data_IF_466943883006
#
_entry.id   IF_466943883006
#
_cell.length_a   1.000
_cell.length_b   1.000
_cell.length_c   1.000
_cell.angle_alpha   90.00
_cell.angle_beta   90.00
_cell.angle_gamma   90.00
#
_symmetry.space_group_name_H-M   'P 1'
#
loop_
_entity.id
_entity.type
_entity.pdbx_description
1 polymer ?
#
# COMPACT_ATOMS: atom_id res chain seq x y z
N UNK A 1 2.89 15.70 -20.19
CA UNK A 1 1.19 16.04 -20.09
C UNK A 1 1.53 17.58 -19.32
N UNK A 2 0.61 18.53 -19.65
CA UNK A 2 0.99 20.14 -18.91
C UNK A 2 -0.19 20.02 -18.36
N UNK A 3 -0.24 18.92 -16.43
CA UNK A 3 -0.65 19.91 -16.01
C UNK A 3 -1.12 21.42 -15.61
N UNK A 4 -0.86 22.45 -16.13
CA UNK A 4 -1.08 23.04 -15.62
C UNK A 4 -2.31 24.15 -16.31
N UNK A 5 -2.87 22.58 -17.80
CA UNK A 5 -3.83 23.36 -18.22
C UNK A 5 -5.09 23.00 -17.60
N UNK A 6 -5.22 21.85 -16.55
CA UNK A 6 -6.42 20.79 -16.06
C UNK A 6 -6.20 20.83 -14.68
N UNK A 7 -7.27 21.72 -13.96
CA UNK A 7 -7.44 22.09 -12.40
C UNK A 7 -8.23 21.31 -12.13
N UNK A 8 -8.54 20.13 -11.33
CA UNK A 8 -8.89 18.77 -10.56
C UNK A 8 -8.42 20.21 -8.89
N UNK A 9 -10.22 20.13 -8.40
CA UNK A 9 -10.29 20.53 -7.34
C UNK A 9 -10.61 19.63 -6.19
N UNK A 10 -11.08 19.42 -5.12
CA UNK A 10 -11.20 18.99 -3.85
C UNK A 10 -10.07 19.00 -2.94
N UNK A 11 -10.33 18.22 -2.18
CA UNK A 11 -9.15 18.02 -0.58
C UNK A 11 -7.82 18.05 -1.18
N UNK A 12 -7.03 19.27 -1.11
CA UNK A 12 -5.43 18.98 -1.74
C UNK A 12 -4.66 17.83 -1.17
N UNK A 13 -4.52 17.61 -0.18
CA UNK A 13 -3.73 16.02 -0.24
C UNK A 13 -4.63 15.18 -0.74
N UNK A 14 -5.58 14.86 -1.13
CA UNK A 14 -6.39 13.74 -1.80
C UNK A 14 -6.16 13.80 -3.22
N UNK A 15 -6.24 15.08 -3.58
CA UNK A 15 -5.71 15.15 -4.82
C UNK A 15 -4.33 14.78 -5.68
N UNK A 16 -3.62 15.50 -4.35
CA UNK A 16 -1.99 14.80 -4.32
C UNK A 16 -1.63 13.53 -4.96
N UNK A 17 -2.08 13.09 -3.86
CA UNK A 17 -1.65 11.76 -3.40
C UNK A 17 -2.41 10.69 -4.83
N UNK A 18 -3.99 11.02 -5.25
CA UNK A 18 -3.97 10.92 -6.71
C UNK A 18 -2.95 11.30 -7.85
N UNK A 19 -2.56 12.30 -8.01
CA UNK A 19 -1.56 12.81 -9.03
C UNK A 19 0.05 11.29 -8.48
N UNK A 20 0.29 11.64 -7.67
CA UNK A 20 1.70 10.80 -7.26
C UNK A 20 1.11 8.88 -7.42
N UNK A 21 -0.37 8.58 -7.51
CA UNK A 21 -0.49 7.61 -7.55
C UNK A 21 -0.59 6.99 -9.08
N UNK A 22 -1.11 8.13 -9.92
CA UNK A 22 -1.56 8.05 -10.83
C UNK A 22 0.21 8.07 -11.57
N UNK A 23 0.94 9.29 -11.65
CA UNK A 23 2.56 8.85 -11.88
C UNK A 23 3.32 8.13 -11.21
N UNK A 24 2.96 7.32 -10.43
CA UNK A 24 3.69 5.40 -10.34
C UNK A 24 2.99 4.84 -11.61
N UNK A 25 1.91 4.72 -11.41
CA UNK A 25 1.23 3.48 -12.23
C UNK A 25 2.03 3.88 -13.83
N UNK A 26 1.97 5.18 -14.24
CA UNK A 26 2.43 5.66 -15.41
C UNK A 26 4.18 5.56 -15.07
N UNK A 27 4.75 5.45 -14.64
CA UNK A 27 6.37 5.47 -14.27
C UNK A 27 6.26 6.98 -14.93
N UNK A 28 5.61 7.99 -14.84
CA UNK A 28 5.76 9.37 -14.96
C UNK A 28 7.21 9.84 -14.47
N UNK A 29 8.15 9.93 -14.73
CA UNK A 29 9.29 10.72 -14.05
C UNK A 29 9.26 12.35 -13.45
N UNK A 30 9.70 13.08 -12.60
CA UNK A 30 9.75 14.41 -12.38
C UNK A 30 9.89 15.12 -13.40
N UNK A 31 11.36 14.98 -14.21
CA UNK A 31 11.41 15.72 -14.60
C UNK A 31 10.80 16.04 -15.98
N UNK A 32 10.01 15.01 -16.38
CA UNK A 32 8.44 15.74 -17.28
C UNK A 32 7.66 16.72 -16.81
N UNK A 33 8.03 16.74 -15.71
CA UNK A 33 7.06 17.38 -14.36
C UNK A 33 7.30 19.02 -13.96
N UNK A 34 8.85 19.19 -13.90
CA UNK A 34 9.79 20.35 -13.27
C UNK A 34 10.55 20.40 -14.04
N UNK A 35 10.90 21.75 -14.08
CA UNK A 35 12.55 22.16 -14.23
C UNK A 35 13.46 21.32 -13.59
N UNK A 36 14.66 21.43 -14.23
CA UNK A 36 16.30 20.69 -13.78
C UNK A 36 16.58 21.11 -12.68
N UNK A 37 16.17 22.56 -12.12
CA UNK A 37 16.76 23.47 -11.07
C UNK A 37 15.56 22.56 -9.58
N UNK A 38 14.58 22.50 -10.70
CA UNK A 38 13.00 21.91 -9.44
C UNK A 38 13.71 20.37 -9.18
N UNK A 39 13.51 19.83 -10.07
CA UNK A 39 14.43 18.28 -10.04
C UNK A 39 15.36 17.77 -8.99
N UNK A 40 16.39 18.76 -8.89
CA UNK A 40 17.30 18.78 -8.10
C UNK A 40 17.07 19.22 -6.74
N UNK A 41 16.65 20.13 -6.65
CA UNK A 41 15.72 20.72 -4.88
C UNK A 41 14.90 19.57 -4.95
N UNK A 42 13.89 19.09 -5.51
CA UNK A 42 12.90 17.98 -4.80
C UNK A 42 13.70 16.84 -4.31
N UNK A 43 14.90 16.11 -5.21
CA UNK A 43 15.80 15.13 -4.94
C UNK A 43 16.60 15.57 -3.96
N UNK A 44 17.17 16.54 -3.32
CA UNK A 44 17.92 17.19 -2.22
C UNK A 44 16.74 17.13 -0.94
N UNK A 45 16.07 17.48 -0.74
CA UNK A 45 14.97 17.78 -0.19
C UNK A 45 14.36 16.14 0.38
N UNK A 46 14.43 15.24 -0.57
CA UNK A 46 13.66 14.27 0.50
C UNK A 46 15.13 13.36 0.79
N UNK A 47 15.56 13.26 0.20
CA UNK A 47 17.31 12.64 0.58
C UNK A 47 17.76 13.24 1.49
N UNK A 48 17.37 14.41 2.25
CA UNK A 48 18.20 15.18 3.28
C UNK A 48 17.52 15.34 4.57
N UNK A 49 15.88 15.58 3.96
CA UNK A 49 14.79 15.57 5.06
C UNK A 49 14.08 14.99 5.40
N UNK A 50 13.20 13.90 4.34
CA UNK A 50 12.46 13.21 4.50
C UNK A 50 13.14 11.74 4.85
N UNK A 51 14.45 11.69 5.11
CA UNK A 51 15.56 9.96 5.41
C UNK A 51 14.59 10.09 6.42
N UNK A 52 14.37 8.70 6.99
CA UNK A 52 13.95 7.91 7.89
C UNK A 52 14.73 7.77 8.64
N UNK A 53 14.99 7.56 10.19
CA UNK A 53 16.55 7.77 11.04
C UNK A 53 16.68 6.26 11.25
N UNK A 54 16.47 5.72 10.33
CA UNK A 54 16.83 3.92 10.18
C UNK A 54 18.02 3.66 9.59
N UNK A 55 19.11 3.13 10.05
CA UNK A 55 20.13 2.38 9.61
C UNK A 55 19.81 1.89 8.27
N UNK A 56 18.51 1.12 7.56
CA UNK A 56 18.09 1.15 6.54
C UNK A 56 18.10 1.77 5.44
N UNK A 57 19.24 1.01 4.42
CA UNK A 57 18.68 2.15 3.37
C UNK A 57 17.17 2.20 2.54
N UNK A 58 16.96 2.81 2.33
CA UNK A 58 15.40 3.58 1.73
C UNK A 58 15.74 2.84 0.31
N UNK A 59 14.39 1.94 -0.09
CA UNK A 59 14.55 1.85 -1.53
C UNK A 59 14.11 2.64 -2.21
N UNK A 60 14.51 2.98 -3.65
CA UNK A 60 14.35 4.18 -4.89
C UNK A 60 12.86 3.80 -4.93
N UNK A 61 12.14 2.59 -5.29
CA UNK A 61 11.06 3.18 -5.21
C UNK A 61 9.92 4.18 -4.07
N UNK A 62 10.51 3.82 -2.82
CA UNK A 62 9.63 4.76 -1.47
C UNK A 62 10.54 6.39 -1.88
N UNK A 63 11.87 6.64 -2.12
CA UNK A 63 11.99 7.55 -2.79
C UNK A 63 11.59 8.21 -3.60
N UNK A 64 11.41 7.68 -5.03
CA UNK A 64 10.54 8.28 -5.96
C UNK A 64 9.29 8.61 -5.72
N UNK A 65 8.64 7.94 -5.03
CA UNK A 65 7.34 8.18 -4.36
C UNK A 65 6.93 9.54 -3.51
N UNK A 66 8.03 9.89 -2.70
CA UNK A 66 8.22 10.93 -2.10
C UNK A 66 8.67 12.14 -2.92
N UNK A 67 9.81 12.09 -3.89
CA UNK A 67 9.95 12.69 -4.98
C UNK A 67 8.99 13.47 -5.78
N UNK A 68 8.19 12.64 -6.40
CA UNK A 68 6.75 12.78 -6.78
C UNK A 68 5.40 13.22 -6.11
N UNK A 69 5.61 13.04 -5.27
CA UNK A 69 4.48 13.58 -3.70
C UNK A 69 5.37 15.26 -3.67
N UNK A 70 6.39 15.44 -3.49
CA UNK A 70 7.09 16.48 -3.17
C UNK A 70 6.86 17.52 -4.58
N UNK A 71 7.10 16.88 -5.34
CA UNK A 71 7.09 17.68 -7.00
C UNK A 71 5.21 17.81 -7.39
N UNK A 72 4.53 17.20 -6.92
CA UNK A 72 3.08 17.50 -7.45
C UNK A 72 2.56 18.85 -6.16
N UNK A 73 3.14 18.44 -5.32
CA UNK A 73 3.24 19.77 -4.50
C UNK A 73 3.16 21.41 -4.87
N UNK A 74 4.77 21.20 -4.89
CA UNK A 74 5.11 22.56 -5.68
C UNK A 74 4.29 23.08 -7.23
N UNK A 75 3.62 21.98 -8.05
CA UNK A 75 2.96 22.42 -8.87
C UNK A 75 1.20 22.75 -8.29
N UNK A 76 1.13 22.21 -7.75
CA UNK A 76 -0.18 22.64 -7.12
C UNK A 76 -0.19 24.20 -6.29
N UNK A 77 1.07 24.44 -5.60
CA UNK A 77 1.64 25.52 -4.95
C UNK A 77 1.55 26.71 -6.10
N UNK A 78 1.99 26.49 -7.12
CA UNK A 78 2.26 27.50 -8.08
C UNK A 78 0.77 28.16 -8.85
N UNK A 79 0.34 26.56 -8.73
CA UNK A 79 -1.39 26.57 -9.05
C UNK A 79 -1.93 27.50 -8.25
N UNK A 80 -1.95 27.98 -6.97
CA UNK A 80 -2.33 28.59 -5.61
C UNK A 80 -3.50 27.54 -4.96
N UNK A 81 -2.81 26.12 -5.33
CA UNK A 81 -3.49 25.41 -4.30
C UNK A 81 -2.64 25.04 -3.24
N UNK A 82 -3.23 25.71 -1.70
CA UNK A 82 -2.01 25.44 -0.64
C UNK A 82 -3.30 24.59 0.10
N UNK A 83 -2.67 24.07 1.02
CA UNK A 83 -3.31 23.42 1.95
C UNK A 83 -4.30 24.32 3.03
N UNK A 84 -5.12 23.89 3.70
CA UNK A 84 -5.83 24.93 4.30
C UNK A 84 -4.98 24.32 5.89
N UNK A 85 -5.33 25.46 6.91
CA UNK A 85 -4.83 25.22 8.46
C UNK A 85 -5.57 23.76 8.90
N UNK A 86 -5.08 22.76 9.15
CA UNK A 86 -5.64 22.04 9.70
C UNK A 86 -4.99 21.78 11.52
N UNK A 87 -6.05 22.37 12.30
CA UNK A 87 -5.67 22.63 13.61
C UNK A 87 -4.92 21.84 14.39
N UNK A 88 -4.42 20.28 14.17
CA UNK A 88 -4.59 19.38 14.94
C UNK A 88 -3.34 18.36 14.66
N UNK A 89 -2.46 18.69 13.77
CA UNK A 89 -1.55 17.93 13.00
C UNK A 89 -0.17 17.69 14.14
N UNK A 90 0.30 18.72 15.16
CA UNK A 90 1.82 18.28 15.65
C UNK A 90 1.43 18.12 17.48
N UNK A 91 0.58 18.46 17.40
CA UNK A 91 0.13 18.10 19.17
C UNK A 91 -0.58 16.68 19.31
N UNK A 92 -1.00 16.18 18.40
CA UNK A 92 -1.26 14.67 18.39
C UNK A 92 -0.37 13.84 17.99
N UNK A 93 0.41 13.77 17.19
CA UNK A 93 1.32 13.09 16.28
C UNK A 93 2.84 13.90 16.36
N UNK A 94 3.93 13.16 17.30
CA UNK A 94 5.61 13.46 16.85
C UNK A 94 5.93 13.63 15.69
N UNK A 95 5.57 14.82 15.02
CA UNK A 95 6.71 15.41 13.63
C UNK A 95 8.02 15.37 14.21
N UNK A 96 8.80 14.46 14.51
CA UNK A 96 10.00 14.46 15.08
C UNK A 96 11.15 14.56 13.96
N UNK A 97 10.37 15.13 12.69
CA UNK A 97 11.62 15.24 11.43
C UNK A 97 11.98 16.74 12.00
N UNK A 98 13.12 16.55 12.71
CA UNK A 98 13.56 18.19 13.11
C UNK A 98 14.93 18.48 11.72
N UNK A 99 15.37 17.79 11.18
CA UNK A 99 16.59 18.44 10.00
C UNK A 99 15.33 18.56 8.97
N UNK A 100 15.62 20.39 9.29
CA UNK A 100 15.96 21.00 7.89
C UNK A 100 13.81 21.31 7.45
N UNK A 101 13.02 21.52 8.67
CA UNK A 101 11.78 21.74 8.65
C UNK A 101 12.01 23.24 8.21
N UNK A 102 12.87 23.88 8.54
CA UNK A 102 12.79 25.47 8.55
C UNK A 102 13.90 25.89 7.04
N UNK A 103 14.37 25.15 6.54
CA UNK A 103 14.84 25.31 5.25
C UNK A 103 13.26 25.00 4.03
N UNK A 104 13.13 24.30 4.18
CA UNK A 104 11.77 23.98 3.35
C UNK A 104 10.86 25.13 3.63
N UNK A 105 10.33 25.60 4.81
CA UNK A 105 9.66 26.30 5.17
C UNK A 105 9.78 27.45 4.66
N UNK A 106 10.90 27.93 4.74
CA UNK A 106 12.07 29.30 3.77
C UNK A 106 11.63 29.31 2.24
N UNK A 107 12.29 28.15 1.82
CA UNK A 107 11.88 28.02 0.48
C UNK A 107 10.58 28.51 0.20
N UNK A 108 9.39 27.75 0.70
CA UNK A 108 8.22 28.15 0.52
C UNK A 108 7.25 29.64 0.54
N UNK A 109 8.14 30.10 1.48
CA UNK A 109 7.99 31.76 1.50
C UNK A 109 8.22 32.31 0.84
N UNK A 110 9.81 32.19 0.18
CA UNK A 110 10.26 32.77 -0.90
C UNK A 110 9.60 32.90 -1.73
N UNK A 111 9.05 31.45 -2.62
CA UNK A 111 8.84 30.98 -3.54
C UNK A 111 7.66 31.36 -4.05
N UNK A 112 6.84 31.13 -2.80
CA UNK A 112 5.27 30.51 -3.55
C UNK A 112 4.36 31.67 -2.61
N UNK A 113 5.20 33.03 -2.00
CA UNK A 113 4.18 34.38 -1.43
C UNK A 113 3.77 33.89 -0.14
N UNK A 114 3.81 32.69 0.32
CA UNK A 114 2.81 32.25 1.65
C UNK A 114 3.45 32.87 2.91
N UNK A 115 3.03 33.53 3.92
CA UNK A 115 3.17 33.91 5.38
C UNK A 115 3.93 32.65 5.66
N UNK A 116 4.69 33.33 7.29
CA UNK A 116 5.58 32.18 7.53
C UNK A 116 4.68 30.76 8.29
N UNK A 117 3.07 31.41 8.81
CA UNK A 117 2.28 30.44 9.07
C UNK A 117 1.83 29.10 7.89
N UNK A 118 1.64 29.90 6.86
CA UNK A 118 0.99 29.04 5.95
C UNK A 118 1.85 28.11 5.26
N UNK A 119 3.41 28.78 5.27
CA UNK A 119 4.37 27.76 4.82
C UNK A 119 4.87 26.91 5.93
N UNK A 120 4.65 27.15 6.99
CA UNK A 120 4.66 26.36 8.21
C UNK A 120 3.72 25.33 8.30
N UNK A 121 2.01 25.24 8.01
CA UNK A 121 1.06 24.18 7.26
C UNK A 121 1.47 23.82 6.27
N UNK A 122 1.80 23.82 5.42
CA UNK A 122 2.42 23.33 3.80
C UNK A 122 3.28 22.29 4.25
N UNK A 123 4.92 22.56 4.92
CA UNK A 123 5.83 21.74 5.64
C UNK A 123 5.20 20.63 6.46
N UNK A 124 4.54 21.18 7.49
CA UNK A 124 4.22 19.92 8.52
C UNK A 124 3.17 19.20 7.96
N UNK A 125 2.14 19.43 6.83
CA UNK A 125 1.58 18.93 6.60
C UNK A 125 1.88 17.62 5.32
N UNK A 126 3.29 18.55 4.68
CA UNK A 126 4.19 17.40 3.87
C UNK A 126 4.58 16.12 4.98
N UNK A 127 4.99 16.77 5.75
CA UNK A 127 5.57 15.30 6.92
C UNK A 127 5.44 14.60 7.40
N UNK A 128 3.61 14.94 7.67
CA UNK A 128 2.57 14.04 8.33
C UNK A 128 2.06 13.07 7.42
N UNK A 129 1.84 13.54 5.71
CA UNK A 129 2.13 12.54 5.05
C UNK A 129 2.85 11.76 4.43
N UNK A 130 4.38 12.17 4.21
CA UNK A 130 5.14 11.26 4.00
C UNK A 130 5.53 10.74 5.25
N UNK A 131 5.14 10.74 6.82
CA UNK A 131 5.57 10.02 7.38
C UNK A 131 4.14 8.84 7.96
N UNK A 132 2.90 9.53 7.85
CA UNK A 132 2.03 8.83 8.43
C UNK A 132 1.17 8.12 6.79
N UNK A 133 0.94 8.42 5.70
CA UNK A 133 1.00 8.26 4.51
C UNK A 133 0.23 6.74 4.18
N UNK A 134 -0.53 5.91 3.81
CA UNK A 134 -0.39 4.65 3.82
C UNK A 134 0.49 4.06 3.04
N UNK A 135 1.16 4.51 1.64
CA UNK A 135 2.29 4.29 1.01
C UNK A 135 3.83 4.41 1.97
N UNK A 136 3.62 5.69 2.47
CA UNK A 136 4.98 5.74 3.57
C UNK A 136 5.21 4.92 4.99
N UNK A 137 4.11 4.65 5.57
CA UNK A 137 3.78 4.23 6.87
C UNK A 137 4.52 2.95 7.32
N UNK A 138 4.98 2.36 6.52
CA UNK A 138 6.30 1.15 6.51
C UNK A 138 7.58 1.31 6.80
N UNK A 139 7.85 2.72 6.62
CA UNK A 139 9.30 2.68 6.94
C UNK A 139 8.96 3.70 8.45
N UNK A 140 8.58 4.14 9.11
CA UNK A 140 8.61 4.14 10.51
C UNK A 140 9.75 3.56 11.13
N UNK A 141 10.43 3.91 11.97
CA UNK A 141 11.21 3.21 12.60
C UNK A 141 10.74 2.36 13.49
N UNK A 142 10.88 0.99 14.24
CA UNK A 142 10.71 -0.21 14.81
C UNK A 142 10.09 0.10 16.18
N UNK A 143 10.62 1.13 16.95
CA UNK A 143 10.17 1.86 17.79
C UNK A 143 8.71 2.67 18.11
N UNK A 144 8.81 3.43 17.25
CA UNK A 144 7.47 4.06 16.58
C UNK A 144 6.74 3.20 15.86
N UNK A 145 6.67 2.16 15.23
CA UNK A 145 5.69 0.94 14.65
C UNK A 145 5.38 0.42 16.07
N UNK A 146 5.89 0.12 17.32
CA UNK A 146 5.61 -0.65 18.19
C UNK A 146 4.70 0.77 18.66
N UNK A 147 5.14 1.60 19.01
CA UNK A 147 4.09 2.54 19.59
C UNK A 147 2.64 3.15 19.28
N UNK A 148 2.67 3.22 18.18
CA UNK A 148 1.53 3.27 16.85
C UNK A 148 0.29 2.16 17.43
N UNK A 149 0.94 0.69 16.96
CA UNK A 149 0.88 -0.69 17.10
C UNK A 149 -0.06 -0.51 18.39
N UNK A 150 0.58 -0.06 19.24
CA UNK A 150 0.00 -0.48 20.93
C UNK A 150 -1.20 0.27 21.20
N UNK A 151 -0.82 1.76 20.49
CA UNK A 151 -2.10 2.68 20.83
C UNK A 151 -3.17 2.52 20.07
N UNK A 152 -3.27 1.86 18.82
CA UNK A 152 -4.76 0.96 18.43
C UNK A 152 -5.16 -0.22 18.63
N UNK A 153 -3.89 -1.00 19.06
CA UNK A 153 -4.21 -2.36 19.84
C UNK A 153 -4.65 -1.90 21.11
N UNK A 154 -5.51 -0.93 21.77
CA UNK A 154 -5.71 -0.89 23.20
C UNK A 154 -7.70 -1.23 22.78
N UNK A 155 -7.69 -1.35 21.89
CA UNK A 155 -8.91 -1.39 20.81
C UNK A 155 -9.05 -3.71 21.02
N UNK A 156 -9.84 -4.15 21.06
CA UNK A 156 -10.02 -5.78 21.16
C UNK A 156 -10.52 -5.81 20.10
N UNK A 157 -11.66 -5.17 19.12
CA UNK A 157 -11.84 -5.50 17.62
C UNK A 157 -10.91 -5.67 16.67
N UNK A 158 -10.04 -3.79 17.19
CA UNK A 158 -9.01 -3.98 16.22
C UNK A 158 -8.15 -5.68 16.44
N UNK A 159 -6.89 -5.34 17.85
CA UNK A 159 -6.30 -6.62 17.81
C UNK A 159 -6.83 -7.66 17.41
N UNK A 160 -8.15 -8.21 17.16
CA UNK A 160 -8.86 -9.78 17.02
C UNK A 160 -8.57 -9.86 15.35
N UNK A 161 -8.50 -8.69 14.67
CA UNK A 161 -8.44 -8.77 12.94
C UNK A 161 -6.35 -9.77 12.65
N UNK A 162 -5.58 -8.75 13.54
CA UNK A 162 -4.45 -9.31 13.47
C UNK A 162 -3.98 -10.58 13.93
N UNK A 163 -4.54 -11.23 15.32
CA UNK A 163 -4.28 -12.59 15.89
C UNK A 163 -4.99 -13.23 14.95
N UNK A 164 -3.96 -13.89 14.09
CA UNK A 164 -5.06 -15.47 13.35
C UNK A 164 -4.06 -16.57 13.74
N UNK A 165 -5.04 -17.69 14.56
CA UNK A 165 -4.05 -18.84 14.54
C UNK A 165 -3.83 -19.89 13.28
N UNK A 166 -2.82 -19.85 13.18
CA UNK A 166 -1.85 -20.66 12.09
C UNK A 166 -1.11 -20.05 10.82
N UNK A 167 -0.60 -18.75 11.94
CA UNK A 167 0.18 -17.73 10.52
C UNK A 167 0.99 -18.49 10.68
N UNK A 168 2.13 -18.34 9.88
CA UNK A 168 3.51 -18.64 9.28
C UNK A 168 4.74 -17.65 10.20
N UNK A 169 5.15 -17.55 10.22
CA UNK A 169 6.28 -16.17 10.76
C UNK A 169 6.54 -14.92 9.40
N UNK A 170 6.33 -15.63 8.41
CA UNK A 170 6.57 -14.90 7.43
C UNK A 170 5.54 -14.19 6.67
N UNK A 171 4.13 -14.87 7.08
CA UNK A 171 2.89 -14.08 7.32
C UNK A 171 2.36 -13.50 7.77
N UNK A 172 3.01 -13.02 9.40
CA UNK A 172 2.96 -12.43 10.06
C UNK A 172 3.96 -11.09 9.87
N UNK A 173 4.96 -11.01 8.71
CA UNK A 173 5.66 -9.63 8.76
C UNK A 173 4.74 -9.06 7.82
N UNK A 174 3.96 -9.99 6.68
CA UNK A 174 2.86 -9.49 5.88
C UNK A 174 1.66 -8.59 6.58
N UNK A 175 1.14 -9.32 7.73
CA UNK A 175 0.41 -8.83 8.67
C UNK A 175 0.43 -7.91 8.75
N UNK A 176 1.56 -7.60 9.77
CA UNK A 176 1.69 -6.39 10.56
C UNK A 176 2.37 -5.12 9.36
N UNK A 177 2.74 -5.17 8.96
CA UNK A 177 2.84 -4.65 7.16
C UNK A 177 1.19 -3.78 6.51
N UNK A 178 0.36 -5.24 6.42
CA UNK A 178 -1.04 -4.53 6.08
C UNK A 178 -1.46 -3.80 7.22
N UNK A 179 -1.69 -4.05 8.64
CA UNK A 179 -1.94 -3.16 9.76
C UNK A 179 -1.54 -2.18 9.57
N UNK A 180 -0.72 -1.89 9.45
CA UNK A 180 0.15 -0.57 9.33
C UNK A 180 -0.33 0.13 8.14
N UNK A 181 -0.65 -0.18 6.87
CA UNK A 181 -0.82 0.23 6.02
C UNK A 181 -2.38 0.79 6.62
N UNK A 182 -3.39 0.24 6.97
CA UNK A 182 -4.39 0.39 7.25
C UNK A 182 -4.43 1.30 8.10
N UNK A 183 -3.83 1.13 9.20
CA UNK A 183 -3.40 2.68 10.04
C UNK A 183 -3.07 3.46 9.35
N UNK A 184 -2.49 4.26 8.32
CA UNK A 184 -2.17 4.91 7.80
C UNK A 184 -3.28 5.71 6.96
N UNK A 185 -4.47 4.77 6.39
CA UNK A 185 -5.60 5.05 5.89
C UNK A 185 -6.40 5.82 7.33
N UNK A 186 -6.38 5.20 8.04
CA UNK A 186 -7.33 5.55 9.41
C UNK A 186 -6.69 7.15 9.64
N UNK A 187 -4.98 7.28 9.86
CA UNK A 187 -4.52 8.31 10.17
C UNK A 187 -4.97 9.68 9.06
N UNK A 188 -4.69 9.35 7.72
CA UNK A 188 -5.54 10.11 6.10
C UNK A 188 -7.11 10.58 6.51
N UNK A 189 -8.11 9.71 6.85
CA UNK A 189 -9.49 10.00 6.56
C UNK A 189 -9.32 10.96 8.30
N UNK A 190 -8.87 10.64 9.51
CA UNK A 190 -9.11 11.36 10.40
C UNK A 190 -8.53 12.81 10.29
N UNK A 191 -7.83 13.09 9.30
CA UNK A 191 -6.69 14.61 9.19
C UNK A 191 -7.86 14.94 8.17
N UNK A 192 -7.72 14.58 6.90
CA UNK A 192 -8.31 15.16 5.57
C UNK A 192 -10.04 14.72 5.23
N UNK A 193 -10.14 13.81 5.84
CA UNK A 193 -12.02 13.53 6.02
C UNK A 193 -12.15 12.20 4.62
N UNK A 194 -12.01 12.45 3.44
CA UNK A 194 -11.91 11.14 2.92
C UNK A 194 -10.92 10.37 2.14
N UNK A 195 -11.18 9.43 1.42
CA UNK A 195 -10.07 8.06 1.16
C UNK A 195 -9.39 8.51 0.68
N UNK A 196 -7.94 8.52 0.75
CA UNK A 196 -6.75 8.67 -0.57
C UNK A 196 -6.84 7.69 -1.64
N UNK A 197 -7.12 7.83 -3.03
CA UNK A 197 -6.66 6.66 -3.81
C UNK A 197 -5.69 6.20 -4.16
N UNK A 198 -4.90 4.73 -3.70
CA UNK A 198 -3.82 4.32 -3.19
C UNK A 198 -3.23 3.53 -4.39
N UNK A 199 -1.75 3.02 -4.56
CA UNK A 199 -1.70 1.97 -4.89
C UNK A 199 -2.16 0.28 -4.95
N UNK A 200 -3.05 0.20 -3.64
CA UNK A 200 -3.72 -0.98 -3.14
C UNK A 200 -5.34 -1.02 -3.77
N UNK A 201 -5.26 -1.43 -5.55
CA UNK A 201 -7.15 -1.63 -5.80
C UNK A 201 -7.74 -2.04 -5.17
N UNK A 202 -7.49 -3.46 -4.05
CA UNK A 202 -7.78 -3.87 -3.35
C UNK A 202 -8.44 -3.59 -2.10
N UNK A 203 -7.98 -2.75 -1.77
CA UNK A 203 -8.52 -2.08 -0.15
C UNK A 203 -9.41 -0.75 -1.05
N UNK A 204 -8.95 -0.13 -1.93
CA UNK A 204 -9.88 0.98 -2.61
C UNK A 204 -11.33 0.23 -3.43
N UNK A 205 -11.13 -0.88 -3.70
CA UNK A 205 -12.54 -1.99 -4.14
C UNK A 205 -12.91 -2.16 -3.32
N UNK A 206 -12.83 -2.87 -1.98
CA UNK A 206 -13.68 -3.09 -0.91
C UNK A 206 -14.16 -1.83 -0.38
N UNK A 207 -13.91 -0.81 -0.37
CA UNK A 207 -14.08 0.81 0.82
C UNK A 207 -15.34 1.12 -0.20
N UNK A 208 -14.71 1.26 -1.75
CA UNK A 208 -16.10 2.10 -2.27
C UNK A 208 -17.03 1.42 -2.96
N UNK A 209 -16.94 -0.29 -2.93
CA UNK A 209 -17.85 -1.10 -3.18
C UNK A 209 -19.39 -1.26 -2.26
N UNK A 210 -20.35 -2.38 -2.34
CA UNK A 210 -21.24 -2.18 -1.64
C UNK A 210 -21.23 -2.08 -0.06
N UNK A 211 -22.18 -1.83 1.02
CA UNK A 211 -21.81 -1.76 2.16
C UNK A 211 -22.33 -3.50 2.56
N UNK A 212 -21.48 -4.49 3.34
CA UNK A 212 -21.73 -5.33 3.68
C UNK A 212 -22.97 -5.39 4.65
N UNK A 213 -23.68 -6.73 4.53
CA UNK A 213 -25.04 -6.50 6.00
C UNK A 213 -24.62 -6.32 7.09
N UNK A 214 -23.35 -6.84 7.25
CA UNK A 214 -23.24 -6.37 8.80
C UNK A 214 -22.34 -5.10 9.17
N UNK A 215 -22.50 -4.37 8.00
CA UNK A 215 -21.47 -2.81 8.14
C UNK A 215 -21.59 -2.24 9.61
N UNK A 216 -23.60 -3.04 9.71
CA UNK A 216 -23.57 -1.71 11.37
C UNK A 216 -22.32 -1.71 12.18
N UNK A 217 -21.90 -3.19 12.28
CA UNK A 217 -20.67 -3.94 13.33
C UNK A 217 -19.42 -3.35 12.70
N UNK A 218 -19.07 -3.26 12.06
CA UNK A 218 -17.97 -2.38 11.69
C UNK A 218 -17.55 -0.73 11.72
N UNK A 219 -19.09 -0.35 12.01
CA UNK A 219 -18.88 1.11 12.22
C UNK A 219 -18.70 1.68 13.72
N UNK A 220 -19.20 0.17 13.88
CA UNK A 220 -19.26 0.47 15.83
C UNK A 220 -18.11 0.30 16.55
N UNK A 221 -17.32 -1.40 15.99
CA UNK A 221 -15.79 -1.26 15.67
C UNK A 221 -14.95 -0.09 15.53
N UNK A 222 -14.90 0.62 14.79
CA UNK A 222 -14.41 1.92 14.15
C UNK A 222 -14.82 3.31 15.17
N UNK A 223 -15.91 3.01 15.51
CA UNK A 223 -16.42 4.05 16.47
C UNK A 223 -15.34 4.08 17.59
N UNK A 224 -15.52 3.03 18.51
CA UNK A 224 -14.53 2.26 19.44
C UNK A 224 -13.39 2.03 19.40
N UNK A 225 -12.80 1.93 18.35
CA UNK A 225 -11.43 1.97 17.95
C UNK A 225 -10.63 3.94 18.36
N UNK A 226 -11.61 4.58 17.67
CA UNK A 226 -11.23 6.05 18.05
C UNK A 226 -11.41 6.23 18.89
N UNK A 227 -12.63 6.29 19.94
CA UNK A 227 -12.25 6.31 21.39
C UNK A 227 -11.29 5.83 22.31
N UNK A 228 -11.18 4.58 21.99
CA UNK A 228 -9.85 3.85 22.80
C UNK A 228 -8.43 4.49 22.74
N UNK A 229 -8.47 4.61 21.38
CA UNK A 229 -7.19 4.97 20.88
C UNK A 229 -6.45 6.83 20.72
N UNK A 230 -7.13 7.17 22.18
CA UNK A 230 -7.10 9.01 22.00
C UNK A 230 -7.54 9.62 20.97
N UNK A 231 -8.09 8.98 19.34
CA UNK A 231 -8.11 9.92 18.35
C UNK A 231 -9.56 10.78 17.99
N UNK A 232 -9.44 11.21 17.96
CA UNK A 232 -10.55 12.34 17.69
C UNK A 232 -11.17 12.05 17.11
N UNK A 233 -12.94 12.18 17.60
CA UNK A 233 -14.25 11.36 16.46
C UNK A 233 -14.10 12.87 15.71
N UNK A 234 -14.09 11.97 14.35
CA UNK A 234 -14.19 13.13 13.55
C UNK A 234 -15.50 14.23 12.72
N UNK A 235 -16.18 13.13 12.33
CA UNK A 235 -17.57 13.05 11.84
C UNK A 235 -18.29 12.06 11.45
N UNK A 236 -19.50 11.34 11.79
CA UNK A 236 -20.29 9.80 11.49
C UNK A 236 -20.20 9.68 9.68
N UNK A 237 -19.68 10.66 8.76
CA UNK A 237 -19.23 9.92 7.47
C UNK A 237 -17.33 9.27 7.61
N UNK A 238 -16.58 9.94 7.90
CA UNK A 238 -15.39 9.30 8.32
C UNK A 238 -15.39 8.17 9.25
N UNK A 239 -16.06 8.22 10.01
CA UNK A 239 -16.73 6.30 10.91
C UNK A 239 -17.03 5.39 10.11
N UNK A 240 -17.76 6.20 8.86
CA UNK A 240 -18.32 4.76 7.89
C UNK A 240 -17.24 4.86 6.92
N UNK A 241 -16.45 5.67 6.79
CA UNK A 241 -15.17 5.14 5.66
C UNK A 241 -14.22 3.88 6.04
N UNK A 242 -14.35 4.30 8.23
CA UNK A 242 -13.12 3.58 8.88
C UNK A 242 -14.15 2.26 8.91
N UNK A 243 -15.04 2.30 9.25
CA UNK A 243 -15.85 0.74 9.30
C UNK A 243 -15.76 0.07 8.11
N UNK A 244 -15.25 0.79 6.25
CA UNK A 244 -15.52 0.36 5.33
C UNK A 244 -13.78 -0.59 5.66
N UNK A 245 -13.62 0.40 6.12
CA UNK A 245 -11.55 0.05 6.46
C UNK A 245 -11.40 -1.53 7.31
N UNK A 246 -12.45 -1.60 8.18
CA UNK A 246 -12.31 -2.91 9.16
C UNK A 246 -13.29 -3.86 8.14
N UNK A 247 -14.43 -3.87 7.41
CA UNK A 247 -14.88 -4.51 6.76
C UNK A 247 -13.42 -5.28 5.67
N UNK A 248 -12.79 -4.12 4.84
CA UNK A 248 -11.66 -4.49 3.97
C UNK A 248 -10.41 -5.39 4.71
N UNK A 249 -10.08 -4.56 5.97
CA UNK A 249 -8.66 -5.36 6.84
C UNK A 249 -9.23 -6.88 6.80
N UNK A 250 -10.11 -7.40 7.55
CA UNK A 250 -10.92 -8.69 8.10
C UNK A 250 -11.03 -9.48 6.38
N UNK A 251 -11.73 -9.06 5.45
CA UNK A 251 -11.78 -9.72 4.27
C UNK A 251 -10.33 -9.69 3.45
N UNK A 252 -9.40 -9.03 4.00
CA UNK A 252 -8.23 -9.39 3.20
C UNK A 252 -7.71 -10.52 4.11
N UNK A 253 -7.79 -10.08 5.44
CA UNK A 253 -7.19 -11.33 6.10
C UNK A 253 -7.67 -12.66 6.37
N UNK A 254 -8.91 -12.83 5.88
CA UNK A 254 -9.77 -14.33 5.86
C UNK A 254 -8.98 -14.35 4.33
N UNK A 255 -7.98 -13.61 3.30
CA UNK A 255 -8.05 -14.18 2.40
C UNK A 255 -6.30 -15.08 2.59
N UNK A 256 -5.41 -13.95 3.43
CA UNK A 256 -4.24 -15.00 3.70
C UNK A 256 -4.12 -16.20 4.14
N UNK A 257 -5.22 -16.99 5.17
CA UNK A 257 -5.29 -18.45 4.83
C UNK A 257 -5.65 -19.63 4.03
N UNK A 258 -5.58 -18.67 2.20
CA UNK A 258 -5.90 -19.32 1.32
C UNK A 258 -4.24 -19.60 1.04
N UNK A 259 -3.93 -20.85 1.18
CA UNK A 259 -3.16 -21.24 0.50
C UNK A 259 -2.58 -21.47 -0.85
N UNK A 260 -2.33 -20.90 -2.25
CA UNK A 260 -2.54 -21.18 -3.44
C UNK A 260 -1.23 -22.05 -3.64
N UNK A 261 -1.58 -23.65 -3.97
CA UNK A 261 -1.20 -24.59 -4.18
C UNK A 261 -0.41 -24.61 -5.72
N UNK A 262 0.59 -24.36 -5.73
CA UNK A 262 1.13 -24.62 -7.51
C UNK A 262 2.24 -26.26 -7.45
N UNK A 263 1.14 -26.98 -8.32
CA UNK A 263 1.51 -28.17 -9.07
C UNK A 263 2.56 -28.17 -10.06
N UNK A 264 3.81 -29.09 -9.90
CA UNK A 264 5.02 -28.79 -10.52
C UNK A 264 5.37 -30.39 -10.81
N UNK A 265 6.00 -30.70 -12.30
CA UNK A 265 6.69 -32.10 -12.33
C UNK A 265 8.16 -31.82 -12.00
N UNK A 266 8.40 -32.88 -11.42
CA UNK A 266 9.62 -33.13 -10.27
C UNK A 266 11.10 -32.12 -10.95
N UNK A 267 11.14 -32.53 -12.23
CA UNK A 267 12.16 -32.18 -12.92
C UNK A 267 12.10 -30.46 -13.55
N UNK A 268 11.62 -29.74 -12.78
CA UNK A 268 11.19 -28.46 -12.86
C UNK A 268 11.20 -27.97 -11.32
N UNK A 269 11.09 -28.68 -10.24
CA UNK A 269 10.92 -28.56 -8.92
C UNK A 269 12.02 -27.80 -8.16
N UNK A 270 13.04 -28.06 -8.18
CA UNK A 270 14.59 -27.56 -7.76
C UNK A 270 14.78 -26.20 -8.14
N UNK A 271 14.41 -26.06 -9.54
CA UNK A 271 14.61 -24.68 -10.23
C UNK A 271 13.36 -23.78 -9.90
N UNK A 272 12.51 -24.25 -8.97
CA UNK A 272 10.68 -23.03 -8.86
C UNK A 272 10.78 -22.97 -7.79
N UNK A 273 11.11 -23.90 -6.37
CA UNK A 273 10.62 -23.75 -5.57
C UNK A 273 11.24 -22.45 -4.29
N UNK A 274 12.42 -22.10 -4.46
CA UNK A 274 12.98 -20.84 -4.06
C UNK A 274 12.50 -19.99 -4.39
N UNK A 275 12.30 -19.51 -5.82
CA UNK A 275 11.92 -18.32 -6.36
C UNK A 275 10.41 -18.08 -6.35
N UNK A 276 9.54 -18.74 -6.12
CA UNK A 276 7.87 -18.39 -6.32
C UNK A 276 7.83 -18.47 -4.97
N UNK A 277 8.40 -19.38 -3.78
CA UNK A 277 7.83 -19.13 -2.57
C UNK A 277 8.35 -17.86 -2.14
N UNK A 278 9.85 -17.18 -2.16
CA UNK A 278 10.50 -15.86 -1.93
C UNK A 278 9.42 -14.63 -2.59
N UNK A 279 9.29 -14.91 -3.69
CA UNK A 279 8.17 -14.06 -4.29
C UNK A 279 6.76 -13.57 -3.90
N UNK A 280 6.02 -14.77 -3.35
CA UNK A 280 4.30 -14.62 -2.84
C UNK A 280 5.11 -14.98 -1.40
N UNK A 281 5.76 -14.49 -0.84
CA UNK A 281 6.05 -14.63 0.60
C UNK A 281 5.42 -15.91 1.55
N UNK A 282 5.72 -16.88 0.83
CA UNK A 282 4.47 -17.93 1.88
C UNK A 282 3.16 -18.79 1.61
N UNK A 283 2.80 -18.10 0.96
CA UNK A 283 1.07 -17.71 0.46
C UNK A 283 1.04 -19.09 -0.94
N UNK A 284 2.28 -19.69 -1.16
CA UNK A 284 2.12 -20.72 -2.41
C UNK A 284 3.18 -21.91 -1.18
N UNK A 285 2.22 -23.01 -1.76
CA UNK A 285 2.28 -24.32 -1.44
C UNK A 285 3.10 -24.76 -3.03
N UNK A 286 3.99 -25.87 -3.02
CA UNK A 286 4.86 -25.79 -4.23
C UNK A 286 4.96 -27.76 -3.97
N UNK A 287 3.93 -27.88 -4.86
CA UNK A 287 3.75 -29.53 -4.46
C UNK A 287 4.32 -30.35 -6.36
N UNK A 288 4.69 -31.62 -5.66
CA UNK A 288 4.87 -32.59 -7.21
C UNK A 288 3.27 -32.54 -7.79
N UNK A 289 4.05 -32.86 -8.96
CA UNK A 289 2.24 -33.12 -9.69
C UNK A 289 1.68 -33.96 -9.45
N UNK A 290 2.14 -35.14 -9.20
CA UNK A 290 1.99 -36.49 -8.82
C UNK A 290 1.03 -36.36 -7.40
N UNK A 291 1.11 -35.31 -6.72
CA UNK A 291 0.64 -34.85 -5.82
C UNK A 291 -1.45 -34.00 -5.92
N UNK A 292 -1.25 -33.83 -7.34
CA UNK A 292 -2.61 -33.17 -7.50
C UNK A 292 -3.56 -33.78 -6.93
N UNK A 293 -4.88 -33.39 -6.26
CA UNK A 293 -5.96 -33.61 -5.90
C UNK A 293 -7.22 -32.44 -6.53
N UNK A 294 -8.12 -32.68 -6.87
CA UNK A 294 -9.53 -32.31 -7.22
C UNK A 294 -10.36 -31.50 -5.87
N UNK A 295 -9.75 -31.86 -4.89
CA UNK A 295 -9.42 -31.23 -3.41
C UNK A 295 -8.74 -29.91 -2.90
N UNK A 296 -7.60 -29.72 -3.54
CA UNK A 296 -6.51 -28.63 -3.37
C UNK A 296 -6.99 -27.74 -4.49
N UNK A 297 -7.36 -26.86 -4.16
CA UNK A 297 -8.17 -25.72 -4.72
C UNK A 297 -7.92 -24.67 -4.06
N UNK A 298 -7.41 -23.18 -4.18
CA UNK A 298 -7.53 -23.08 -5.81
C UNK A 298 -5.41 -23.45 -6.11
N UNK A 299 -5.81 -24.01 -7.30
CA UNK A 299 -4.50 -24.23 -7.70
C UNK A 299 -3.73 -23.81 -9.15
N UNK A 300 -2.78 -23.76 -9.29
CA UNK A 300 -1.34 -23.70 -10.82
C UNK A 300 -1.17 -24.94 -10.41
N UNK A 301 -1.13 -25.48 -11.92
CA UNK A 301 -0.47 -26.52 -12.64
C UNK A 301 0.65 -26.13 -13.91
N UNK A 302 1.76 -25.82 -12.92
CA UNK A 302 2.87 -25.77 -14.54
C UNK A 302 3.65 -27.10 -14.79
N UNK A 303 3.47 -27.36 -16.23
CA UNK A 303 3.90 -28.39 -16.99
C UNK A 303 4.63 -28.19 -18.32
N UNK A 304 5.55 -28.55 -18.40
CA UNK A 304 6.13 -28.57 -19.94
C UNK A 304 5.73 -29.47 -20.71
N UNK A 305 4.92 -30.55 -20.58
CA UNK A 305 4.34 -31.55 -21.77
C UNK A 305 2.92 -32.07 -21.54
N UNK A 306 1.92 -31.71 -22.39
CA UNK A 306 0.16 -32.27 -22.34
C UNK A 306 0.56 -33.61 -22.34
N UNK A 307 0.24 -34.39 -20.80
CA UNK A 307 0.09 -35.74 -20.64
C UNK A 307 -1.47 -35.83 -20.73
N UNK A 308 -1.84 -37.00 -20.16
CA UNK A 308 -3.54 -37.20 -19.64
C UNK A 308 -3.79 -37.20 -18.61
N UNK A 309 -2.84 -36.88 -17.64
CA UNK A 309 -3.16 -36.13 -16.31
C UNK A 309 -3.23 -34.36 -16.81
N UNK A 310 -2.58 -34.05 -17.71
CA UNK A 310 -2.84 -32.68 -17.40
C UNK A 310 -4.34 -32.12 -18.34
N UNK A 311 -4.23 -33.11 -18.91
CA UNK A 311 -5.93 -33.16 -20.10
C UNK A 311 -7.13 -33.29 -18.45
N UNK A 312 -6.86 -33.87 -17.92
CA UNK A 312 -7.92 -34.38 -16.29
C UNK A 312 -8.17 -33.67 -15.78
N UNK A 313 -6.90 -32.90 -15.38
CA UNK A 313 -6.90 -31.21 -14.54
C UNK A 313 -7.47 -30.00 -15.49
N UNK A 314 -7.42 -29.95 -16.84
CA UNK A 314 -7.74 -29.01 -17.24
C UNK A 314 -9.06 -29.16 -17.37
N UNK A 315 -9.85 -29.87 -17.03
CA UNK A 315 -11.36 -29.89 -16.51
C UNK A 315 -11.88 -29.08 -15.33
N UNK A 316 -11.06 -28.88 -14.60
CA UNK A 316 -11.01 -28.42 -13.26
C UNK A 316 -11.55 -27.20 -13.37
N UNK A 317 -12.42 -26.46 -12.94
CA UNK A 317 -12.25 -24.79 -13.90
C UNK A 317 -11.45 -23.45 -12.55
N UNK A 318 -11.04 -24.44 -11.67
CA UNK A 318 -10.76 -23.77 -10.62
C UNK A 318 -9.27 -23.87 -10.24
N UNK A 319 -8.47 -24.39 -11.77
CA UNK A 319 -7.55 -24.41 -11.88
C UNK A 319 -6.71 -23.67 -13.06
N UNK A 320 -5.45 -23.27 -12.67
CA UNK A 320 -4.94 -22.44 -14.10
C UNK A 320 -3.63 -23.19 -14.57
N UNK A 321 -3.77 -23.73 -15.93
CA UNK A 321 -2.32 -24.25 -16.03
C UNK A 321 -1.85 -23.38 -17.33
N UNK A 322 -0.57 -23.58 -16.59
CA UNK A 322 0.86 -22.90 -17.23
C UNK A 322 1.94 -23.58 -17.94
N UNK A 323 2.28 -23.78 -19.12
CA UNK A 323 3.01 -24.79 -19.93
C UNK A 323 4.82 -23.77 -19.76
N UNK A 324 5.49 -24.72 -18.97
CA UNK A 324 7.14 -23.86 -19.20
C UNK A 324 7.37 -24.43 -19.94
N UNK A 325 8.04 -23.23 -20.79
CA UNK A 325 8.76 -23.29 -21.96
C UNK A 325 10.02 -23.64 -21.96
N UNK A 326 10.89 -24.60 -22.33
CA UNK A 326 12.17 -24.70 -22.12
C UNK A 326 13.59 -23.86 -22.74
N UNK A 327 13.08 -23.35 -23.87
CA UNK A 327 13.24 -21.83 -24.52
C UNK A 327 13.01 -20.54 -23.91
N UNK A 328 12.03 -20.57 -23.25
CA UNK A 328 12.32 -18.85 -22.61
C UNK A 328 13.28 -18.82 -21.65
N UNK A 329 13.76 -17.42 -21.29
CA UNK A 329 14.35 -17.42 -20.24
C UNK A 329 13.30 -17.51 -19.15
N UNK A 330 14.51 -17.78 -17.74
CA UNK A 330 13.82 -18.18 -16.80
C UNK A 330 12.92 -16.84 -16.23
N UNK A 331 13.15 -15.87 -16.34
CA UNK A 331 12.21 -14.86 -15.78
C UNK A 331 10.74 -14.26 -16.44
N UNK A 332 11.39 -14.96 -18.25
CA UNK A 332 9.80 -14.99 -18.96
C UNK A 332 8.63 -16.18 -18.39
N UNK A 333 9.39 -17.06 -18.09
CA UNK A 333 8.25 -18.52 -17.55
C UNK A 333 7.53 -18.31 -15.99
N UNK A 334 8.37 -17.53 -15.20
CA UNK A 334 8.10 -16.79 -13.73
C UNK A 334 6.77 -15.87 -14.04
N UNK A 335 6.99 -14.73 -14.96
CA UNK A 335 5.68 -13.90 -15.11
C UNK A 335 4.76 -14.48 -15.84
N UNK A 336 4.83 -15.79 -16.32
CA UNK A 336 3.66 -16.56 -16.97
C UNK A 336 3.03 -17.16 -15.57
N UNK A 337 3.59 -17.89 -14.81
CA UNK A 337 3.26 -18.36 -13.61
C UNK A 337 2.72 -17.39 -12.42
N UNK A 338 3.40 -16.41 -12.38
CA UNK A 338 2.96 -14.98 -12.12
C UNK A 338 1.64 -14.03 -12.24
N UNK A 339 1.38 -14.19 -13.69
CA UNK A 339 0.22 -13.70 -14.19
C UNK A 339 -0.81 -14.68 -14.55
N UNK A 340 -0.65 -16.13 -14.18
CA UNK A 340 -1.64 -17.46 -13.61
C UNK A 340 -1.82 -16.54 -12.36
N UNK A 341 -1.09 -16.76 -11.62
CA UNK A 341 -1.97 -16.02 -10.18
C UNK A 341 -2.56 -14.84 -9.87
N UNK A 342 -2.89 -14.33 -11.09
CA UNK A 342 -3.10 -13.30 -11.20
C UNK A 342 -4.91 -13.69 -12.35
N UNK A 343 -4.98 -14.38 -12.76
CA UNK A 343 -6.03 -14.82 -12.93
C UNK A 343 -7.21 -15.13 -12.44
N UNK A 344 -8.60 -14.37 -13.08
CA UNK A 344 -9.22 -14.00 -12.50
C UNK A 344 -10.31 -14.94 -11.51
N UNK A 345 -9.87 -16.22 -11.91
CA UNK A 345 -10.83 -17.25 -11.39
C UNK A 345 -9.77 -17.44 -10.28
N UNK A 346 -8.28 -17.40 -9.84
CA UNK A 346 -7.20 -17.33 -8.66
C UNK A 346 -7.14 -15.98 -7.92
N UNK A 347 -8.12 -14.46 -8.36
CA UNK A 347 -7.34 -13.64 -8.09
C UNK A 347 -8.48 -13.67 -6.19
N UNK A 348 -7.33 -13.69 -5.37
CA UNK A 348 -7.43 -14.00 -3.99
C UNK A 348 -6.18 -13.10 -3.62
N UNK A 349 -5.11 -12.75 -4.14
CA UNK A 349 -3.68 -12.55 -3.29
C UNK A 349 -3.19 -11.57 -3.74
N UNK A 350 -2.76 -11.25 -5.19
CA UNK A 350 -2.06 -10.43 -5.72
C UNK A 350 -1.93 -9.06 -5.91
N UNK A 351 -2.92 -8.68 -5.02
CA UNK A 351 -3.99 -7.10 -5.12
C UNK A 351 -3.58 -6.73 -3.15
N UNK A 352 -2.88 -7.71 -2.86
CA UNK A 352 -2.39 -6.65 -1.47
C UNK A 352 -1.09 -6.49 -1.32
N UNK A 353 -0.19 -7.32 -1.85
CA UNK A 353 1.57 -6.71 -2.15
C UNK A 353 1.16 -5.60 -3.17
N UNK A 354 0.75 -4.41 -3.76
CA UNK A 354 0.93 -3.48 -4.36
C UNK A 354 2.27 -2.60 -4.15
N UNK A 355 3.51 -3.23 -4.75
CA UNK A 355 4.70 -2.80 -4.39
C UNK A 355 5.99 -3.39 -4.09
N UNK A 356 5.87 -4.27 -4.86
CA UNK A 356 7.49 -5.70 -5.30
C UNK A 356 7.82 -5.72 -6.74
N UNK A 357 8.28 -4.31 -7.44
CA UNK A 357 8.53 -4.32 -8.60
C UNK A 357 10.26 -4.04 -8.50
#
# INVERSE_FOLDING_TARGET
>A
MNLGAYRIEGNKVLVEYFYMTLFNITGTDISDLLSEKQVELVKDFVDRYFKSDVTTTESELTKCARRRYLAVMFIRLSQGQQYERGDVFVELMPLNSTAGTSVLTQYLMENYKLSGQDALTQTDTLKFVMKYGPDFILRLPNHEVVELVNGVNKSEDWRSIWTSEGVTPDEQVVLVKLELRIIGYILMIIYFGNYPVTFSSSIDQLITGEKPANFVKFRTCAAKLLMESDLEIVDGERVNIIGMLFYAAMSLVKQFSVQISVFVYESLYGISKDIIQFALLGQIKMLPIESYSSDIQPAIVVYAEKTELIEEISQNPDTVLVRWIRELPMTENYSRVFNAYRDERLIYLTKILGGMN
#
